data_IF_450698768625
#
_entry.id   IF_450698768625
#
_cell.length_a   1.000
_cell.length_b   1.000
_cell.length_c   1.000
_cell.angle_alpha   90.00
_cell.angle_beta   90.00
_cell.angle_gamma   90.00
#
_symmetry.space_group_name_H-M   'P 1'
#
loop_
_entity.id
_entity.type
_entity.pdbx_description
1 polymer ?
#
# COMPACT_ATOMS: atom_id res chain seq x y z
N UNK A 1 68.41 80.59 62.67
CA UNK A 1 69.49 79.44 62.31
C UNK A 1 68.12 78.55 61.15
N UNK A 2 68.79 78.53 60.45
CA UNK A 2 68.57 77.96 58.99
C UNK A 2 68.19 76.25 59.46
N UNK A 3 67.27 75.57 58.72
CA UNK A 3 67.27 74.17 58.42
C UNK A 3 66.68 73.89 57.04
N UNK A 4 66.63 74.03 56.10
CA UNK A 4 67.05 73.65 54.80
C UNK A 4 67.12 71.28 54.78
N UNK A 5 65.26 71.48 54.43
CA UNK A 5 64.99 69.87 54.46
C UNK A 5 65.11 69.72 52.74
N UNK A 6 66.28 69.28 52.13
CA UNK A 6 66.28 68.04 50.71
C UNK A 6 65.31 67.29 50.46
N UNK A 7 64.90 68.01 49.34
CA UNK A 7 63.47 66.58 48.82
C UNK A 7 64.35 65.83 47.77
N UNK A 8 64.59 64.96 48.45
CA UNK A 8 65.15 63.56 46.88
C UNK A 8 63.62 63.48 45.94
N UNK A 9 64.07 64.03 44.75
CA UNK A 9 63.51 62.96 43.57
C UNK A 9 63.37 61.66 44.07
N UNK A 10 62.21 61.20 43.11
CA UNK A 10 62.33 59.78 42.74
C UNK A 10 63.07 59.03 41.94
N UNK A 11 63.63 58.40 41.29
CA UNK A 11 64.65 57.97 40.12
C UNK A 11 63.46 57.33 38.87
N UNK A 12 63.86 57.69 38.24
CA UNK A 12 63.21 57.67 36.72
C UNK A 12 62.93 56.29 36.19
N UNK A 13 64.37 54.92 36.87
CA UNK A 13 64.31 54.16 36.51
C UNK A 13 63.25 53.11 36.69
N UNK A 14 62.24 53.20 37.32
CA UNK A 14 61.02 52.05 37.75
C UNK A 14 60.20 52.39 36.73
N UNK A 15 60.17 53.55 36.20
CA UNK A 15 59.02 53.99 35.67
C UNK A 15 59.11 52.99 33.86
N UNK A 16 60.67 52.55 33.35
CA UNK A 16 60.50 51.73 31.87
C UNK A 16 60.17 50.47 32.28
N UNK A 17 60.52 49.96 33.38
CA UNK A 17 60.06 48.55 34.00
C UNK A 17 58.46 48.31 33.87
N UNK A 18 57.94 48.85 34.53
CA UNK A 18 56.22 48.83 34.35
C UNK A 18 55.65 49.49 33.11
N UNK A 19 55.90 50.51 32.68
CA UNK A 19 55.88 50.37 31.37
C UNK A 19 55.62 49.39 29.95
N UNK A 20 57.14 48.74 30.49
CA UNK A 20 57.28 47.39 29.45
C UNK A 20 56.85 46.36 29.74
N UNK A 21 56.20 45.53 31.41
CA UNK A 21 55.52 44.95 31.75
C UNK A 21 53.72 45.17 31.12
N UNK A 22 53.17 46.67 31.51
CA UNK A 22 52.11 46.85 30.74
C UNK A 22 51.83 46.73 29.14
N UNK A 23 52.94 47.04 28.50
CA UNK A 23 52.84 46.46 27.20
C UNK A 23 52.76 44.91 26.82
N UNK A 24 53.66 44.46 27.68
CA UNK A 24 53.32 43.27 27.50
C UNK A 24 52.09 42.19 27.87
N UNK A 25 51.29 42.62 28.74
CA UNK A 25 50.11 42.24 29.22
C UNK A 25 49.25 42.77 28.34
N UNK A 26 49.55 44.17 27.89
CA UNK A 26 48.31 44.27 26.48
C UNK A 26 48.63 43.87 25.40
N UNK A 27 49.51 43.83 24.98
CA UNK A 27 49.78 42.64 24.00
C UNK A 27 49.65 40.94 24.31
N UNK A 28 49.77 40.47 25.25
CA UNK A 28 49.19 39.05 25.57
C UNK A 28 47.29 39.37 25.49
N UNK A 29 46.53 39.87 26.31
CA UNK A 29 45.94 40.57 25.98
C UNK A 29 44.81 40.54 24.90
N UNK A 30 45.59 41.39 23.90
CA UNK A 30 45.10 41.72 22.65
C UNK A 30 45.26 40.09 21.64
N UNK A 31 46.32 40.03 21.66
CA UNK A 31 46.58 38.33 21.17
C UNK A 31 45.72 37.16 21.50
N UNK A 32 45.34 36.98 23.06
CA UNK A 32 44.06 35.88 23.08
C UNK A 32 42.54 36.41 22.64
N UNK A 33 42.66 37.91 22.76
CA UNK A 33 41.03 38.26 22.05
C UNK A 33 41.56 38.15 20.92
N UNK A 34 42.04 39.01 19.43
CA UNK A 34 42.69 38.08 18.45
C UNK A 34 42.35 36.83 18.09
N UNK A 35 42.87 35.45 18.45
CA UNK A 35 42.65 34.44 18.65
C UNK A 35 41.14 33.58 18.82
N UNK A 36 40.49 34.72 20.28
CA UNK A 36 39.26 34.17 20.67
C UNK A 36 38.62 34.72 19.24
N UNK A 37 38.53 35.80 18.78
CA UNK A 37 37.38 36.31 17.55
C UNK A 37 38.11 35.64 16.30
N UNK A 38 39.31 35.16 16.09
CA UNK A 38 39.60 34.54 15.31
C UNK A 38 38.65 33.14 15.23
N UNK A 39 38.45 32.62 16.27
CA UNK A 39 38.05 31.19 16.66
C UNK A 39 36.44 31.76 16.58
N UNK A 40 35.99 32.66 16.80
CA UNK A 40 34.88 32.79 16.83
C UNK A 40 34.35 32.90 15.49
N UNK A 41 34.86 33.68 15.05
CA UNK A 41 34.90 33.76 13.23
C UNK A 41 34.98 32.54 12.28
N UNK A 42 35.67 31.53 12.50
CA UNK A 42 36.04 30.67 11.70
C UNK A 42 34.72 29.62 12.51
N UNK A 43 34.39 29.29 13.49
CA UNK A 43 33.25 28.30 13.96
C UNK A 43 32.05 28.62 13.31
N UNK A 44 31.71 30.35 13.32
CA UNK A 44 30.79 31.20 12.35
C UNK A 44 30.61 30.76 10.91
N UNK A 45 31.82 30.34 10.49
CA UNK A 45 31.74 30.23 8.87
C UNK A 45 31.88 28.52 8.34
N UNK A 46 31.88 28.03 9.37
CA UNK A 46 31.61 26.29 9.45
C UNK A 46 30.49 25.59 10.03
N UNK A 47 29.79 26.48 10.59
CA UNK A 47 28.16 26.45 11.21
C UNK A 47 27.39 26.92 10.77
N UNK A 48 26.12 26.69 10.27
CA UNK A 48 24.72 27.00 9.88
C UNK A 48 23.69 26.59 10.78
N UNK A 49 23.17 28.07 11.42
CA UNK A 49 22.19 27.76 12.56
C UNK A 49 20.89 28.17 12.00
N UNK A 50 20.00 27.50 12.78
CA UNK A 50 18.15 28.13 12.07
C UNK A 50 17.27 27.89 13.79
N UNK A 51 16.31 29.16 13.56
CA UNK A 51 15.40 28.94 15.20
C UNK A 51 13.80 28.41 14.49
N UNK A 52 13.91 28.54 13.06
CA UNK A 52 13.04 28.54 12.60
C UNK A 52 12.63 26.43 11.72
N UNK A 53 12.75 26.15 12.86
CA UNK A 53 12.99 24.30 13.16
C UNK A 53 11.81 24.02 14.04
N UNK A 54 11.23 22.80 12.91
CA UNK A 54 10.40 21.97 14.20
C UNK A 54 10.24 20.47 13.75
N UNK A 55 10.19 19.99 14.82
CA UNK A 55 9.69 18.43 14.67
C UNK A 55 8.54 18.13 14.14
N UNK A 56 8.28 17.26 13.04
CA UNK A 56 7.82 17.00 12.05
C UNK A 56 7.82 15.36 11.65
N UNK A 57 6.91 14.88 11.29
CA UNK A 57 5.79 13.26 11.36
C UNK A 57 4.91 13.12 10.86
N UNK A 58 5.03 11.81 10.37
CA UNK A 58 3.94 11.27 9.52
C UNK A 58 2.34 11.27 10.62
N UNK A 59 1.25 12.08 9.82
CA UNK A 59 -0.10 11.96 10.97
C UNK A 59 -0.89 10.99 9.91
N UNK A 60 -1.66 9.62 10.41
CA UNK A 60 -1.83 9.03 9.56
C UNK A 60 -3.82 8.68 10.26
N UNK A 61 -4.39 9.37 9.31
CA UNK A 61 -5.84 9.38 9.30
C UNK A 61 -6.25 7.83 9.58
N UNK A 62 -7.45 7.89 10.56
CA UNK A 62 -8.14 6.51 10.61
C UNK A 62 -9.48 6.97 9.79
N UNK A 63 -9.89 6.05 8.86
CA UNK A 63 -10.73 6.21 8.15
C UNK A 63 -11.75 5.20 8.03
N UNK A 64 -12.76 5.00 8.08
CA UNK A 64 -14.03 3.86 7.90
C UNK A 64 -13.86 3.57 6.37
N UNK A 65 -13.76 1.97 6.13
CA UNK A 65 -14.07 1.96 5.04
C UNK A 65 -15.57 1.77 4.17
N UNK A 66 -16.66 1.79 5.33
CA UNK A 66 -18.06 1.46 5.62
C UNK A 66 -18.65 2.34 6.55
N UNK A 67 -19.64 2.67 6.19
CA UNK A 67 -20.69 3.95 7.14
C UNK A 67 -21.26 2.97 7.99
N UNK A 68 -21.98 3.26 8.45
CA UNK A 68 -23.23 3.17 9.99
C UNK A 68 -23.04 3.43 11.44
N UNK A 69 -23.55 3.17 12.17
CA UNK A 69 -23.33 3.84 13.47
C UNK A 69 -22.20 3.27 14.06
N UNK A 70 -21.83 3.75 15.03
CA UNK A 70 -20.91 3.33 15.98
C UNK A 70 -21.44 2.64 17.30
N UNK A 71 -21.00 1.13 17.59
CA UNK A 71 -22.06 0.66 18.38
C UNK A 71 -20.18 1.25 19.46
N UNK A 72 -19.01 0.97 19.39
CA UNK A 72 -18.04 1.02 20.44
C UNK A 72 -16.95 1.78 19.91
N UNK A 73 -16.09 2.54 21.09
CA UNK A 73 -15.12 3.18 20.22
C UNK A 73 -14.51 2.93 21.97
N UNK A 74 -13.02 1.88 21.63
CA UNK A 74 -12.22 1.24 22.08
C UNK A 74 -11.01 2.08 22.40
N UNK A 75 -10.50 3.10 21.75
CA UNK A 75 -9.20 4.32 21.13
C UNK A 75 -9.83 5.41 22.23
N UNK A 76 -8.66 5.85 23.41
CA UNK A 76 -8.79 7.15 23.85
C UNK A 76 -7.59 8.18 23.33
N UNK A 77 -8.17 9.35 23.54
CA UNK A 77 -7.02 10.41 23.27
C UNK A 77 -5.41 9.83 23.71
N UNK A 78 -4.37 10.02 23.31
CA UNK A 78 -3.22 10.18 23.85
C UNK A 78 -2.88 8.64 24.32
N UNK A 79 -3.72 7.56 23.69
CA UNK A 79 -3.07 5.99 24.32
C UNK A 79 -2.34 5.50 22.79
N UNK A 80 -1.43 4.99 23.31
CA UNK A 80 -0.29 4.47 22.57
C UNK A 80 -1.17 3.33 22.66
N UNK A 81 -0.91 2.79 20.54
CA UNK A 81 -1.97 1.48 19.93
C UNK A 81 -0.69 0.88 19.22
N UNK A 82 -1.26 -0.14 18.77
CA UNK A 82 -0.44 -0.86 17.74
C UNK A 82 -0.78 -1.35 16.69
N UNK A 83 -0.31 -1.11 15.52
CA UNK A 83 -0.85 -1.53 14.24
C UNK A 83 -2.00 -3.01 14.06
N UNK A 84 -2.84 -2.79 13.59
CA UNK A 84 -4.19 -3.64 13.98
C UNK A 84 -4.70 -3.87 14.89
N UNK A 85 -4.64 -2.94 15.88
CA UNK A 85 -5.12 -3.01 17.23
C UNK A 85 -6.73 -2.49 16.47
N UNK A 86 -7.79 -2.54 17.24
CA UNK A 86 -9.35 -2.56 17.00
C UNK A 86 -9.19 -0.97 18.05
N UNK A 87 -9.83 0.12 17.54
CA UNK A 87 -9.98 1.52 17.45
C UNK A 87 -11.75 1.73 17.68
N UNK A 88 -12.01 1.55 17.09
CA UNK A 88 -13.84 1.85 16.68
C UNK A 88 -14.35 0.39 15.91
N UNK A 89 -15.57 0.17 16.56
CA UNK A 89 -16.84 -0.65 16.11
C UNK A 89 -17.85 -0.53 15.61
N UNK A 90 -18.12 -0.49 14.33
CA UNK A 90 -19.37 -0.29 13.54
C UNK A 90 -20.11 -1.09 13.71
N UNK A 91 -21.41 -0.68 13.73
CA UNK A 91 -22.75 -1.52 14.15
C UNK A 91 -22.78 -2.75 12.96
N UNK A 92 -22.58 -3.68 12.84
CA UNK A 92 -22.05 -5.57 12.13
C UNK A 92 -23.33 -5.92 11.41
N UNK A 93 -24.54 -5.59 12.51
CA UNK A 93 -25.53 -6.50 11.89
C UNK A 93 -26.39 -6.81 10.84
N UNK A 94 -26.42 -5.41 9.98
CA UNK A 94 -26.99 -5.80 8.70
C UNK A 94 -25.49 -5.93 7.95
N UNK A 95 -24.45 -5.75 8.12
CA UNK A 95 -23.12 -6.38 7.39
C UNK A 95 -23.37 -7.89 7.12
N UNK A 96 -23.45 -8.48 8.43
CA UNK A 96 -23.46 -9.94 9.00
C UNK A 96 -24.53 -10.36 8.12
N UNK A 97 -25.87 -10.06 7.84
CA UNK A 97 -26.68 -10.32 7.10
C UNK A 97 -26.88 -10.73 6.12
N UNK A 98 -26.20 -9.73 5.55
CA UNK A 98 -25.69 -9.54 4.44
C UNK A 98 -24.52 -10.83 3.90
N UNK A 99 -23.49 -10.98 4.55
CA UNK A 99 -22.99 -11.51 4.25
C UNK A 99 -23.39 -13.68 4.74
N UNK A 100 -24.55 -13.80 5.40
CA UNK A 100 -24.96 -14.70 5.56
C UNK A 100 -25.93 -15.20 4.33
N UNK A 101 -26.14 -14.05 3.78
CA UNK A 101 -27.40 -14.25 2.25
C UNK A 101 -26.40 -14.70 1.02
N UNK A 102 -25.10 -14.18 0.85
CA UNK A 102 -23.96 -14.28 0.25
C UNK A 102 -23.07 -15.44 0.32
N UNK A 103 -23.31 -16.00 1.55
CA UNK A 103 -22.76 -17.77 1.66
C UNK A 103 -23.63 -18.30 1.50
N UNK A 104 -25.69 -18.08 1.66
CA UNK A 104 -26.42 -19.19 0.89
C UNK A 104 -26.81 -18.82 -0.71
N UNK A 105 -26.11 -17.93 -1.29
CA UNK A 105 -26.87 -17.91 -2.42
C UNK A 105 -24.78 -18.37 -3.29
N UNK A 106 -24.24 -19.01 -2.44
CA UNK A 106 -22.76 -19.00 -3.05
C UNK A 106 -23.02 -21.08 -2.85
N UNK A 107 -23.70 -21.44 -1.71
CA UNK A 107 -24.22 -22.64 -1.46
C UNK A 107 -25.22 -23.16 -2.19
N UNK A 108 -26.17 -22.65 -2.61
CA UNK A 108 -27.21 -22.80 -3.89
C UNK A 108 -26.52 -22.85 -5.28
N UNK A 109 -25.56 -21.96 -5.59
CA UNK A 109 -24.97 -22.02 -6.69
C UNK A 109 -23.88 -23.22 -6.89
N UNK A 110 -22.99 -23.91 -5.81
CA UNK A 110 -22.32 -24.82 -5.42
C UNK A 110 -23.34 -26.43 -5.65
N UNK A 111 -24.35 -26.30 -5.32
CA UNK A 111 -25.13 -27.38 -5.54
C UNK A 111 -25.93 -27.70 -6.11
N UNK A 112 -25.75 -26.64 -7.62
CA UNK A 112 -26.47 -26.26 -8.81
C UNK A 112 -25.16 -26.93 -9.68
N UNK A 113 -24.00 -26.83 -9.67
CA UNK A 113 -22.93 -26.79 -10.13
C UNK A 113 -22.08 -27.90 -10.00
N UNK A 114 -21.74 -28.38 -8.70
CA UNK A 114 -21.04 -29.90 -8.17
C UNK A 114 -20.55 -28.92 -7.39
N UNK A 115 -19.51 -29.44 -6.33
CA UNK A 115 -17.76 -29.50 -6.11
C UNK A 115 -17.32 -30.07 -7.09
N UNK A 116 -15.96 -29.84 -7.56
CA UNK A 116 -14.79 -30.06 -7.90
C UNK A 116 -15.11 -31.81 -7.46
N UNK A 117 -15.13 -32.87 -8.18
CA UNK A 117 -14.95 -33.81 -7.75
C UNK A 117 -16.51 -34.86 -6.94
N UNK A 118 -17.75 -33.99 -6.85
CA UNK A 118 -18.64 -34.37 -6.10
C UNK A 118 -20.26 -34.31 -7.13
N UNK A 119 -20.61 -34.68 -7.16
CA UNK A 119 -22.05 -34.11 -8.52
C UNK A 119 -23.07 -33.54 -8.35
N UNK A 120 -22.62 -32.19 -8.54
CA UNK A 120 -23.47 -31.17 -8.65
C UNK A 120 -24.47 -31.41 -9.87
N UNK A 121 -25.89 -30.90 -9.96
CA UNK A 121 -26.88 -31.22 -10.89
C UNK A 121 -26.26 -31.09 -12.44
N UNK A 122 -25.77 -30.05 -12.52
CA UNK A 122 -24.82 -29.98 -13.78
C UNK A 122 -23.75 -30.95 -14.18
N UNK A 123 -23.23 -31.24 -12.94
CA UNK A 123 -21.94 -32.24 -13.72
C UNK A 123 -22.78 -33.72 -13.47
N UNK A 124 -23.79 -34.16 -12.70
CA UNK A 124 -24.38 -35.72 -12.88
C UNK A 124 -25.30 -35.35 -14.28
N UNK A 125 -25.75 -34.44 -14.22
CA UNK A 125 -26.25 -34.58 -16.11
C UNK A 125 -25.03 -35.04 -17.17
N UNK A 126 -24.32 -34.45 -17.29
CA UNK A 126 -23.03 -33.88 -17.63
C UNK A 126 -22.94 -35.44 -17.87
N UNK A 127 -22.52 -36.39 -16.61
CA UNK A 127 -21.61 -37.97 -16.70
C UNK A 127 -22.97 -38.72 -16.90
N UNK A 128 -24.11 -38.56 -17.06
CA UNK A 128 -25.32 -39.21 -17.43
C UNK A 128 -24.86 -39.16 -19.25
N UNK A 129 -24.81 -38.41 -19.48
CA UNK A 129 -24.87 -37.85 -21.00
C UNK A 129 -23.65 -38.67 -21.84
N UNK A 130 -22.65 -38.50 -20.90
CA UNK A 130 -21.19 -38.97 -21.30
C UNK A 130 -21.58 -40.55 -21.29
N UNK A 131 -21.93 -41.05 -20.64
CA UNK A 131 -22.32 -42.53 -20.42
C UNK A 131 -23.20 -43.26 -21.30
N UNK A 132 -24.34 -42.26 -21.86
CA UNK A 132 -25.55 -42.83 -23.21
C UNK A 132 -24.90 -42.57 -24.42
N UNK A 133 -23.59 -41.58 -24.13
CA UNK A 133 -22.56 -41.55 -25.73
C UNK A 133 -21.96 -41.95 -25.59
N UNK A 134 -21.51 -43.15 -24.93
CA UNK A 134 -20.85 -44.03 -25.05
C UNK A 134 -20.88 -45.81 -25.75
N UNK A 135 -22.57 -45.43 -26.49
CA UNK A 135 -22.65 -46.39 -27.89
C UNK A 135 -21.95 -46.29 -29.40
N UNK A 136 -20.82 -45.48 -29.33
CA UNK A 136 -19.77 -45.99 -30.48
C UNK A 136 -19.76 -47.46 -31.10
N UNK A 137 -19.68 -48.24 -30.09
CA UNK A 137 -19.98 -49.83 -30.52
C UNK A 137 -21.46 -50.30 -31.41
N UNK A 138 -21.63 -49.56 -31.42
CA UNK A 138 -23.53 -49.64 -32.24
C UNK A 138 -23.44 -49.10 -33.41
N UNK A 139 -22.70 -48.18 -33.93
CA UNK A 139 -22.13 -47.28 -35.00
C UNK A 139 -21.29 -48.79 -35.62
N UNK A 140 -20.31 -49.04 -35.12
CA UNK A 140 -19.15 -50.13 -36.10
C UNK A 140 -19.74 -51.27 -36.13
N UNK A 141 -20.94 -51.99 -35.48
CA UNK A 141 -21.49 -52.99 -35.76
C UNK A 141 -22.76 -52.63 -35.96
N UNK A 142 -23.19 -52.01 -36.68
CA UNK A 142 -23.95 -51.37 -37.96
C UNK A 142 -23.10 -51.12 -39.34
N UNK A 143 -21.87 -51.08 -39.84
CA UNK A 143 -21.11 -50.29 -40.16
C UNK A 143 -20.70 -51.73 -40.77
N UNK A 144 -20.39 -52.66 -40.35
CA UNK A 144 -19.92 -54.23 -39.96
C UNK A 144 -20.94 -55.27 -40.63
N UNK A 145 -22.23 -54.95 -40.42
CA UNK A 145 -23.30 -55.58 -40.91
C UNK A 145 -23.68 -55.12 -42.34
N UNK A 146 -23.68 -53.69 -42.32
CA UNK A 146 -23.93 -53.02 -43.79
C UNK A 146 -22.69 -53.90 -44.94
N UNK A 147 -21.61 -53.99 -44.27
CA UNK A 147 -20.24 -54.47 -45.34
C UNK A 147 -20.64 -55.46 -45.74
N UNK A 148 -20.84 -56.27 -44.35
CA UNK A 148 -21.60 -57.90 -44.79
C UNK A 148 -22.67 -58.41 -45.88
N UNK A 149 -23.57 -57.18 -45.78
CA UNK A 149 -24.98 -57.26 -46.58
C UNK A 149 -24.51 -56.82 -47.97
N UNK A 150 -23.62 -55.96 -47.95
CA UNK A 150 -23.17 -55.12 -49.84
C UNK A 150 -21.96 -56.53 -50.53
N UNK A 151 -21.27 -56.83 -49.42
CA UNK A 151 -20.62 -57.84 -50.18
C UNK A 151 -21.50 -59.12 -50.37
N UNK A 152 -22.38 -59.64 -49.65
CA UNK A 152 -23.45 -60.57 -49.98
C UNK A 152 -24.15 -60.07 -51.42
N UNK A 153 -24.51 -59.23 -51.34
CA UNK A 153 -25.31 -58.37 -52.71
C UNK A 153 -24.62 -58.35 -53.84
N UNK A 154 -22.98 -58.41 -53.42
CA UNK A 154 -22.02 -58.06 -54.73
C UNK A 154 -22.19 -60.03 -55.37
N UNK A 155 -21.78 -60.60 -54.45
CA UNK A 155 -21.63 -61.93 -54.62
C UNK A 155 -22.86 -62.43 -55.45
N UNK A 156 -24.15 -62.51 -54.83
CA UNK A 156 -25.37 -62.48 -56.02
C UNK A 156 -25.53 -61.94 -56.92
N UNK A 157 -24.82 -60.56 -57.06
CA UNK A 157 -25.11 -60.17 -58.79
C UNK A 157 -24.01 -61.31 -59.48
N UNK A 158 -22.75 -61.08 -59.19
CA UNK A 158 -22.12 -61.81 -60.10
C UNK A 158 -22.50 -63.30 -60.29
N UNK A 159 -23.42 -64.41 -59.32
CA UNK A 159 -23.93 -65.03 -59.73
C UNK A 159 -25.45 -65.13 -60.83
N UNK A 160 -25.93 -64.32 -60.66
CA UNK A 160 -26.81 -63.89 -61.37
C UNK A 160 -26.83 -63.59 -62.56
N UNK A 161 -25.50 -62.82 -63.26
CA UNK A 161 -25.00 -62.52 -64.43
C UNK A 161 -24.61 -64.51 -65.05
N UNK A 162 -24.37 -65.23 -64.24
CA UNK A 162 -23.66 -66.50 -64.39
C UNK A 162 -24.97 -67.68 -64.67
N UNK A 163 -26.47 -67.43 -64.38
CA UNK A 163 -27.63 -67.73 -63.96
C UNK A 163 -27.72 -68.94 -63.41
N UNK A 164 -26.60 -68.80 -62.04
CA UNK A 164 -26.70 -69.39 -60.73
C UNK A 164 -27.49 -69.24 -59.65
N UNK A 165 -28.36 -68.18 -59.63
CA UNK A 165 -29.70 -67.55 -58.29
C UNK A 165 -30.58 -67.24 -59.14
N UNK A 166 -31.88 -67.14 -58.10
CA UNK A 166 -32.69 -66.66 -58.84
C UNK A 166 -32.81 -64.83 -58.93
N UNK A 167 -34.18 -64.10 -59.93
CA UNK A 167 -34.30 -62.86 -59.53
C UNK A 167 -34.69 -62.59 -57.88
N UNK A 168 -35.53 -63.77 -57.62
CA UNK A 168 -35.92 -62.85 -55.69
C UNK A 168 -34.88 -63.31 -54.64
N UNK A 169 -33.70 -64.20 -55.07
CA UNK A 169 -32.59 -63.87 -54.46
C UNK A 169 -32.02 -62.48 -54.20
N UNK A 170 -31.79 -62.28 -55.52
CA UNK A 170 -31.08 -60.35 -56.06
C UNK A 170 -32.24 -59.46 -55.05
N UNK A 171 -33.22 -59.84 -55.59
CA UNK A 171 -33.84 -58.51 -54.58
C UNK A 171 -33.81 -58.63 -52.96
N UNK A 172 -33.96 -59.91 -53.16
CA UNK A 172 -33.89 -60.02 -51.05
C UNK A 172 -32.44 -59.59 -50.57
N UNK A 173 -31.60 -59.68 -51.74
CA UNK A 173 -30.25 -59.70 -50.92
C UNK A 173 -29.83 -57.72 -51.14
N UNK A 174 -30.53 -57.48 -52.05
CA UNK A 174 -30.69 -55.62 -52.16
C UNK A 174 -31.48 -54.73 -51.56
N UNK A 175 -32.57 -55.55 -50.83
CA UNK A 175 -33.66 -55.04 -49.59
C UNK A 175 -32.91 -55.10 -48.46
N UNK A 176 -31.82 -56.56 -48.19
CA UNK A 176 -31.16 -56.42 -46.76
C UNK A 176 -30.24 -55.40 -46.78
N UNK A 177 -29.13 -55.16 -47.58
CA UNK A 177 -28.31 -53.89 -47.64
C UNK A 177 -28.88 -53.03 -48.02
N UNK A 178 -30.13 -52.39 -48.54
CA UNK A 178 -30.49 -50.97 -48.10
C UNK A 178 -30.49 -51.12 -46.82
N UNK A 179 -31.61 -52.27 -45.81
CA UNK A 179 -32.22 -52.17 -44.77
C UNK A 179 -30.23 -51.77 -43.91
N UNK A 180 -29.70 -52.27 -43.96
CA UNK A 180 -28.15 -52.52 -43.37
C UNK A 180 -27.99 -51.14 -43.25
N UNK A 181 -27.73 -50.55 -44.50
CA UNK A 181 -27.43 -49.27 -44.93
C UNK A 181 -28.48 -48.34 -43.95
N UNK A 182 -29.47 -47.97 -43.94
CA UNK A 182 -30.98 -47.55 -43.20
C UNK A 182 -30.31 -47.08 -41.39
N UNK A 183 -29.89 -48.61 -41.62
CA UNK A 183 -29.33 -48.97 -40.13
C UNK A 183 -28.34 -48.22 -39.34
N UNK A 184 -27.32 -47.92 -40.66
CA UNK A 184 -26.44 -47.04 -39.84
C UNK A 184 -26.38 -45.85 -40.05
N UNK A 185 -27.42 -45.40 -41.26
CA UNK A 185 -27.53 -43.28 -40.67
C UNK A 185 -28.19 -43.39 -39.65
N UNK A 186 -29.56 -44.06 -39.34
CA UNK A 186 -30.10 -44.50 -37.78
C UNK A 186 -29.34 -44.20 -36.42
N UNK A 187 -28.43 -45.39 -36.62
CA UNK A 187 -27.43 -45.17 -35.59
C UNK A 187 -26.19 -44.16 -35.69
N UNK A 188 -25.97 -43.51 -36.86
CA UNK A 188 -25.31 -42.58 -36.64
C UNK A 188 -25.56 -40.95 -36.79
N UNK A 189 -26.97 -40.84 -36.32
CA UNK A 189 -27.72 -40.32 -36.41
C UNK A 189 -28.05 -39.72 -34.70
N UNK A 190 -28.74 -41.26 -33.97
CA UNK A 190 -28.20 -41.34 -32.75
C UNK A 190 -27.00 -41.25 -32.00
N UNK A 191 -25.81 -41.48 -32.34
CA UNK A 191 -24.41 -41.17 -32.01
C UNK A 191 -24.55 -39.39 -32.23
N UNK A 192 -24.45 -38.60 -33.13
CA UNK A 192 -24.46 -37.46 -32.97
C UNK A 192 -25.55 -36.58 -32.54
N UNK A 193 -26.73 -37.18 -32.40
CA UNK A 193 -27.69 -36.77 -31.11
C UNK A 193 -27.00 -37.04 -29.77
N UNK A 194 -26.57 -37.84 -29.43
CA UNK A 194 -25.96 -37.86 -28.14
C UNK A 194 -24.58 -37.02 -27.86
N UNK A 195 -24.08 -36.81 -28.99
CA UNK A 195 -22.53 -35.97 -28.86
C UNK A 195 -22.97 -34.55 -28.75
N UNK A 196 -24.16 -33.77 -29.36
CA UNK A 196 -24.76 -32.44 -29.36
C UNK A 196 -25.61 -32.56 -27.89
N UNK A 197 -26.14 -33.69 -26.81
CA UNK A 197 -26.50 -33.38 -25.45
C UNK A 197 -25.20 -33.52 -24.64
N UNK A 198 -24.40 -33.82 -25.38
CA UNK A 198 -22.75 -33.95 -24.06
C UNK A 198 -22.29 -32.69 -24.35
N UNK A 199 -22.27 -31.83 -25.35
CA UNK A 199 -21.81 -30.49 -25.80
C UNK A 199 -22.62 -29.56 -24.93
N UNK A 200 -24.05 -29.93 -24.81
CA UNK A 200 -25.39 -28.71 -24.22
C UNK A 200 -25.02 -29.24 -22.49
N UNK A 201 -24.69 -29.89 -22.37
CA UNK A 201 -24.75 -30.50 -20.68
C UNK A 201 -23.17 -29.77 -20.15
N UNK A 202 -21.93 -29.62 -21.57
CA UNK A 202 -20.71 -29.17 -20.92
C UNK A 202 -21.20 -27.59 -20.43
N UNK A 203 -21.42 -27.07 -21.82
CA UNK A 203 -21.93 -25.74 -21.71
C UNK A 203 -22.94 -25.20 -20.50
N UNK A 204 -23.81 -25.89 -20.06
CA UNK A 204 -24.35 -25.90 -18.89
C UNK A 204 -23.46 -25.75 -17.64
N UNK A 205 -23.19 -27.08 -17.90
CA UNK A 205 -21.69 -26.94 -16.85
C UNK A 205 -20.90 -25.89 -16.60
N UNK A 206 -20.11 -25.31 -17.76
CA UNK A 206 -19.61 -24.27 -17.65
C UNK A 206 -20.25 -23.17 -17.34
N UNK A 207 -21.46 -23.12 -17.66
CA UNK A 207 -22.46 -21.79 -17.33
C UNK A 207 -22.86 -22.04 -15.44
N UNK A 208 -23.17 -23.18 -15.09
CA UNK A 208 -22.83 -23.35 -13.58
C UNK A 208 -21.83 -22.60 -12.41
N UNK A 209 -20.76 -23.62 -12.78
CA UNK A 209 -19.79 -23.07 -12.72
C UNK A 209 -19.10 -21.14 -12.60
N UNK A 210 -19.33 -20.66 -13.41
CA UNK A 210 -19.19 -19.25 -13.72
C UNK A 210 -20.33 -18.47 -12.54
N UNK A 211 -21.09 -19.06 -12.08
CA UNK A 211 -22.33 -18.68 -11.36
C UNK A 211 -21.89 -19.29 -9.94
N UNK A 212 -21.05 -19.74 -9.85
CA UNK A 212 -20.44 -19.81 -8.09
C UNK A 212 -19.33 -19.20 -8.30
N UNK A 213 -18.23 -18.82 -9.23
CA UNK A 213 -17.29 -17.73 -9.39
C UNK A 213 -17.82 -16.46 -9.07
N UNK A 214 -19.24 -15.69 -9.68
CA UNK A 214 -20.08 -14.79 -9.44
C UNK A 214 -20.06 -14.65 -7.93
N UNK A 215 -20.72 -15.88 -7.22
CA UNK A 215 -21.70 -16.10 -5.97
C UNK A 215 -20.53 -16.04 -4.79
N UNK A 216 -19.02 -16.44 -5.57
CA UNK A 216 -17.84 -16.27 -4.31
C UNK A 216 -17.59 -15.10 -4.21
N UNK A 217 -17.00 -14.28 -5.28
CA UNK A 217 -17.11 -13.00 -6.05
C UNK A 217 -18.11 -11.83 -4.36
N UNK A 218 -19.37 -12.42 -4.97
CA UNK A 218 -20.24 -11.81 -4.13
C UNK A 218 -20.36 -11.79 -2.16
N UNK A 219 -19.62 -13.13 -1.85
CA UNK A 219 -19.52 -13.55 -0.99
C UNK A 219 -18.12 -12.69 -0.35
N UNK A 220 -17.16 -13.08 -1.15
CA UNK A 220 -15.99 -11.85 -0.39
C UNK A 220 -16.21 -10.86 -0.49
N UNK A 221 -16.91 -9.94 -1.07
CA UNK A 221 -17.34 -8.61 -0.86
C UNK A 221 -18.41 -8.21 0.22
N UNK A 222 -18.73 -9.38 0.65
CA UNK A 222 -19.55 -9.10 1.91
C UNK A 222 -18.95 -9.38 2.89
N UNK A 223 -17.84 -10.10 2.91
CA UNK A 223 -17.35 -10.70 4.01
C UNK A 223 -16.09 -9.53 4.10
N UNK A 224 -15.70 -8.56 2.94
CA UNK A 224 -14.55 -7.26 3.49
C UNK A 224 -15.49 -6.41 3.74
N UNK A 225 -16.34 -5.95 3.20
CA UNK A 225 -17.73 -4.86 4.05
C UNK A 225 -17.85 -5.34 5.55
N UNK A 226 -17.96 -6.50 6.04
CA UNK A 226 -18.51 -6.99 7.24
C UNK A 226 -16.73 -6.50 8.26
N UNK A 227 -16.00 -7.39 8.12
CA UNK A 227 -14.51 -7.15 8.46
C UNK A 227 -14.66 -5.83 8.33
N UNK A 228 -14.62 -4.72 7.42
CA UNK A 228 -14.76 -3.11 7.51
C UNK A 228 -15.21 -2.62 8.39
N UNK A 229 -16.08 -3.33 9.12
CA UNK A 229 -17.17 -2.39 9.99
C UNK A 229 -16.07 -2.40 11.63
N UNK A 230 -14.99 -3.29 11.57
CA UNK A 230 -13.88 -2.88 12.34
C UNK A 230 -12.73 -2.02 11.85
N UNK A 231 -12.54 -1.33 12.34
CA UNK A 231 -11.67 0.10 12.14
C UNK A 231 -10.67 -0.44 12.82
N UNK A 232 -9.73 -0.80 12.32
CA UNK A 232 -8.24 -0.82 12.98
C UNK A 232 -7.11 0.03 12.81
N UNK A 233 -6.26 0.14 14.00
CA UNK A 233 -5.06 1.19 13.70
C UNK A 233 -3.91 0.86 12.31
N UNK A 234 -3.73 1.93 11.39
CA UNK A 234 -3.66 1.80 10.55
C UNK A 234 -1.59 1.47 10.88
N UNK A 235 -0.88 1.85 11.49
CA UNK A 235 0.25 2.23 11.99
C UNK A 235 0.11 2.03 13.41
N UNK A 236 1.42 1.35 14.60
CA UNK A 236 1.69 1.90 15.44
C UNK A 236 2.18 2.99 15.97
N UNK A 237 1.65 3.74 17.08
CA UNK A 237 1.58 4.79 17.61
C UNK A 237 0.91 5.87 18.77
N UNK A 238 0.69 6.80 18.62
CA UNK A 238 -0.37 7.77 19.44
C UNK A 238 -1.32 8.02 18.78
N UNK A 239 -2.97 7.96 19.47
CA UNK A 239 -3.88 8.34 19.23
C UNK A 239 -3.84 9.53 19.01
N UNK A 240 -4.69 10.60 18.53
CA UNK A 240 -4.76 11.62 18.26
C UNK A 240 -6.00 12.60 17.71
N UNK A 241 -6.52 13.66 17.99
CA UNK A 241 -7.99 14.39 17.43
C UNK A 241 -8.77 13.03 17.34
N UNK A 242 -9.62 12.32 18.29
CA UNK A 242 -10.34 11.71 18.18
C UNK A 242 -11.89 12.53 18.19
N UNK A 243 -12.37 12.35 17.27
CA UNK A 243 -14.01 12.78 16.34
C UNK A 243 -14.66 12.14 16.42
N UNK A 244 -15.08 10.96 17.21
CA UNK A 244 -15.97 9.92 17.15
C UNK A 244 -16.55 9.88 18.35
N UNK A 245 -17.71 9.37 18.78
CA UNK A 245 -18.33 8.80 19.79
C UNK A 245 -19.43 7.49 19.73
N UNK A 246 -19.57 6.71 20.80
CA UNK A 246 -20.65 5.76 20.52
C UNK A 246 -21.84 6.27 19.99
N UNK A 247 -22.63 5.67 19.38
CA UNK A 247 -23.64 6.28 18.87
C UNK A 247 -24.03 7.10 17.53
N UNK A 248 -22.91 7.36 17.03
CA UNK A 248 -22.74 8.64 16.26
C UNK A 248 -22.75 7.78 15.23
N UNK A 249 -23.43 8.20 13.84
CA UNK A 249 -23.59 7.79 12.51
C UNK A 249 -22.01 8.78 12.04
N UNK A 250 -21.48 7.42 11.16
CA UNK A 250 -20.30 7.70 10.28
C UNK A 250 -20.33 7.07 8.96
N UNK A 251 -19.64 7.95 8.21
CA UNK A 251 -19.56 7.99 6.87
C UNK A 251 -18.29 7.18 6.27
N UNK A 252 -18.08 6.56 5.12
CA UNK A 252 -17.11 6.04 4.56
C UNK A 252 -15.74 7.01 4.10
N UNK A 253 -14.93 6.80 4.47
CA UNK A 253 -13.79 8.12 3.85
C UNK A 253 -13.81 9.38 4.99
N UNK A 254 -14.67 9.54 6.39
CA UNK A 254 -14.91 10.27 7.50
C UNK A 254 -13.53 9.72 8.65
N UNK A 255 -12.40 11.12 8.56
CA UNK A 255 -11.86 10.94 9.59
C UNK A 255 -12.40 10.73 10.93
N UNK A 256 -12.28 9.39 11.29
CA UNK A 256 -12.31 9.58 13.02
C UNK A 256 -11.63 10.02 14.39
N UNK A 257 -10.15 10.00 13.68
CA UNK A 257 -9.08 10.25 14.65
C UNK A 257 -7.79 10.27 13.75
N UNK A 258 -6.52 10.16 14.38
CA UNK A 258 -5.33 9.96 13.65
C UNK A 258 -4.41 9.50 14.48
N UNK A 259 -3.75 8.58 13.86
CA UNK A 259 -2.26 7.75 14.76
C UNK A 259 -1.07 8.31 14.52
N UNK A 260 -0.29 8.91 15.18
CA UNK A 260 0.86 9.59 15.00
C UNK A 260 2.20 8.47 15.31
N UNK A 261 2.39 7.73 14.49
CA UNK A 261 4.22 6.94 14.97
C UNK A 261 5.09 7.98 14.95
N UNK A 262 5.31 7.65 16.31
CA UNK A 262 6.85 8.49 16.87
C UNK A 262 8.24 7.74 16.83
N UNK A 263 8.01 6.65 15.39
CA UNK A 263 9.38 6.18 15.21
C UNK A 263 9.88 6.71 14.01
N UNK A 264 8.85 7.53 13.26
CA UNK A 264 9.09 8.07 12.20
C UNK A 264 8.84 9.37 12.15
N UNK A 265 9.57 10.28 12.68
CA UNK A 265 9.92 11.78 12.98
C UNK A 265 11.09 12.12 12.73
N UNK A 266 10.79 13.34 11.93
CA UNK A 266 12.30 14.60 11.41
C UNK A 266 12.29 15.81 12.15
N UNK A 267 13.07 16.55 11.74
CA UNK A 267 13.49 17.85 11.77
C UNK A 267 13.14 18.76 10.45
N UNK A 268 12.23 19.24 10.16
CA UNK A 268 12.14 20.41 9.26
C UNK A 268 12.71 21.77 9.31
N UNK A 269 13.87 21.55 8.68
CA UNK A 269 14.55 23.19 9.50
C UNK A 269 14.29 23.96 8.32
N UNK A 270 14.23 25.38 8.02
CA UNK A 270 13.68 26.53 7.39
C UNK A 270 14.90 27.37 7.38
N UNK A 271 16.11 26.82 6.48
CA UNK A 271 17.04 28.02 6.35
C UNK A 271 16.95 28.67 5.32
N UNK A 272 17.59 29.84 5.77
CA UNK A 272 17.88 31.38 4.90
C UNK A 272 18.70 30.92 3.64
N UNK A 273 18.11 31.34 2.01
CA UNK A 273 18.84 30.98 0.78
C UNK A 273 20.07 31.10 0.82
N UNK A 274 20.56 32.09 1.46
CA UNK A 274 22.14 32.56 1.50
C UNK A 274 23.06 31.26 2.30
N UNK A 275 22.24 30.77 3.25
CA UNK A 275 22.93 29.81 3.81
C UNK A 275 23.04 28.61 3.24
N UNK A 276 22.04 28.19 2.29
CA UNK A 276 21.84 26.84 2.46
C UNK A 276 23.12 25.96 1.31
N UNK A 277 24.17 27.39 0.66
CA UNK A 277 24.67 27.20 -0.37
C UNK A 277 26.14 26.08 0.26
N UNK A 278 26.31 26.06 1.53
CA UNK A 278 27.62 25.31 2.30
C UNK A 278 26.79 24.05 2.83
N UNK A 279 25.48 23.73 2.83
CA UNK A 279 24.72 22.72 3.58
C UNK A 279 24.19 21.60 2.38
N UNK A 280 25.28 20.23 2.58
CA UNK A 280 24.55 18.84 2.06
C UNK A 280 23.95 17.91 2.62
N UNK A 281 23.47 17.37 1.95
CA UNK A 281 23.20 15.53 2.63
C UNK A 281 24.21 14.97 2.90
N UNK A 282 23.97 14.53 4.46
CA UNK A 282 25.20 13.55 5.12
C UNK A 282 25.70 14.55 5.86
N UNK A 283 25.64 15.73 6.18
CA UNK A 283 26.23 16.77 7.41
C UNK A 283 25.59 16.59 8.68
N UNK A 284 26.56 16.59 9.60
CA UNK A 284 26.34 16.42 10.91
C UNK A 284 25.47 18.00 11.37
N UNK A 285 24.46 17.37 12.42
CA UNK A 285 23.36 18.07 13.10
C UNK A 285 23.13 17.98 14.29
N UNK A 286 23.84 19.04 15.28
CA UNK A 286 22.80 19.30 16.79
C UNK A 286 21.69 19.76 16.23
N UNK A 287 20.88 19.07 17.21
CA UNK A 287 19.46 19.82 17.83
C UNK A 287 18.98 19.80 18.93
N UNK A 288 18.63 21.08 19.03
CA UNK A 288 18.06 21.14 20.66
C UNK A 288 16.50 21.51 20.92
N UNK A 289 16.20 21.31 21.58
CA UNK A 289 14.68 21.34 21.35
C UNK A 289 14.41 21.78 22.39
N UNK A 290 13.19 22.65 22.53
CA UNK A 290 12.82 23.70 23.46
C UNK A 290 12.13 23.08 24.38
N UNK A 291 11.27 21.95 24.16
CA UNK A 291 10.95 21.13 25.42
C UNK A 291 11.59 20.34 26.43
N UNK A 292 12.73 20.37 25.98
CA UNK A 292 13.89 19.67 26.50
C UNK A 292 15.17 20.44 26.76
N UNK A 293 15.23 21.53 27.50
CA UNK A 293 16.44 22.63 27.83
C UNK A 293 17.75 21.95 28.45
N UNK A 294 18.80 22.35 27.35
CA UNK A 294 19.85 21.44 27.76
C UNK A 294 20.31 19.87 27.01
N UNK A 295 19.34 19.59 26.81
CA UNK A 295 19.53 18.58 25.84
C UNK A 295 19.90 18.43 24.41
N UNK A 296 21.15 17.71 23.98
CA UNK A 296 21.06 17.85 22.77
C UNK A 296 20.73 16.27 22.02
N UNK A 297 20.15 16.67 21.02
CA UNK A 297 20.04 15.51 19.99
C UNK A 297 20.94 15.31 18.65
N UNK A 298 21.26 14.67 18.05
CA UNK A 298 22.21 14.37 17.03
C UNK A 298 21.58 13.98 16.15
N UNK A 299 21.86 14.62 14.78
CA UNK A 299 20.69 13.97 13.01
C UNK A 299 21.76 14.44 12.15
N UNK A 300 21.63 13.96 10.94
CA UNK A 300 21.80 14.55 9.68
C UNK A 300 21.00 14.79 8.68
N UNK A 301 21.52 15.66 8.14
CA UNK A 301 21.08 16.34 7.02
C UNK A 301 20.22 14.97 6.09
N UNK A 302 19.36 15.27 5.67
CA UNK A 302 18.92 13.98 5.02
C UNK A 302 18.57 14.12 3.57
N UNK A 303 17.87 15.75 3.32
CA UNK A 303 18.02 16.18 2.37
C UNK A 303 17.42 17.49 2.17
N UNK A 304 17.63 18.24 1.39
CA UNK A 304 17.36 19.81 1.13
C UNK A 304 16.15 19.22 0.01
N UNK A 305 14.87 20.47 0.24
CA UNK A 305 13.94 20.67 -0.96
C UNK A 305 14.22 21.36 -2.07
N UNK A 306 13.82 21.17 -3.34
CA UNK A 306 14.18 21.29 -4.98
C UNK A 306 13.59 23.00 -4.65
N UNK A 307 12.22 23.25 -4.04
CA UNK A 307 12.22 24.94 -3.68
C UNK A 307 11.78 25.62 -2.80
N UNK A 308 11.73 26.67 -2.73
CA UNK A 308 11.18 27.48 -1.21
C UNK A 308 10.24 27.57 -1.09
N UNK A 309 10.04 27.14 0.52
CA UNK A 309 8.49 26.75 1.30
C UNK A 309 7.35 27.69 0.51
N UNK A 310 7.46 29.07 0.20
CA UNK A 310 6.48 29.69 -0.61
C UNK A 310 6.03 29.64 -1.86
N UNK A 311 6.95 28.46 -2.64
CA UNK A 311 6.10 28.01 -3.75
C UNK A 311 5.34 26.75 -3.27
N UNK A 312 5.70 26.40 -2.24
CA UNK A 312 4.70 24.85 -2.14
C UNK A 312 3.27 25.60 -1.29
N UNK A 313 3.51 27.08 -0.56
CA UNK A 313 1.68 27.60 -0.14
C UNK A 313 0.85 27.08 -1.01
N UNK A 314 -0.32 26.97 -0.55
CA UNK A 314 -1.63 27.09 -1.11
C UNK A 314 -2.02 28.47 -1.19
N UNK A 315 -0.94 29.61 -0.88
CA UNK A 315 -1.28 31.22 -0.91
C UNK A 315 0.16 31.82 -1.58
N UNK A 316 0.55 31.35 -2.52
CA UNK A 316 1.89 31.62 -2.55
C UNK A 316 1.78 33.47 -2.98
N UNK A 317 2.46 33.88 -2.27
CA UNK A 317 2.61 35.79 -1.64
C UNK A 317 2.67 36.20 -3.77
N UNK A 318 1.29 36.82 -4.02
CA UNK A 318 1.71 37.54 -5.16
C UNK A 318 2.08 38.82 -4.71
N UNK A 319 2.52 39.23 -5.76
CA UNK A 319 3.14 41.04 -5.68
C UNK A 319 2.27 41.55 -6.90
N UNK A 320 0.94 41.55 -6.90
CA UNK A 320 -0.02 42.15 -7.66
C UNK A 320 -0.10 43.71 -7.81
N UNK A 321 0.75 44.33 -6.98
CA UNK A 321 1.02 45.82 -7.33
C UNK A 321 2.18 45.99 -8.12
N UNK A 322 3.03 45.28 -8.92
CA UNK A 322 4.04 45.58 -9.57
C UNK A 322 5.65 45.82 -9.05
N UNK A 323 5.62 46.25 -7.91
CA UNK A 323 6.90 46.71 -6.99
C UNK A 323 7.17 44.88 -6.44
N UNK A 324 8.73 44.44 -7.19
CA UNK A 324 9.24 42.95 -6.90
C UNK A 324 10.63 43.56 -5.34
N UNK A 325 9.76 43.50 -3.99
CA UNK A 325 10.94 43.63 -3.34
C UNK A 325 11.11 42.02 -2.81
N UNK A 326 12.96 42.09 -3.42
CA UNK A 326 13.86 41.36 -2.66
C UNK A 326 13.44 40.51 -1.45
N UNK A 327 12.86 39.91 -0.94
CA UNK A 327 12.58 39.29 0.81
C UNK A 327 13.41 37.54 0.36
N UNK A 328 14.43 37.49 1.66
CA UNK A 328 15.36 36.29 1.40
C UNK A 328 14.39 35.09 1.20
N UNK A 329 14.36 34.00 0.67
CA UNK A 329 13.41 32.73 0.60
C UNK A 329 14.20 31.69 1.84
N UNK A 330 12.98 31.28 2.18
CA UNK A 330 13.38 30.00 3.26
C UNK A 330 13.65 28.89 2.12
N UNK A 331 14.57 27.97 2.43
CA UNK A 331 14.28 26.66 2.34
C UNK A 331 14.51 25.18 2.49
N UNK A 332 13.33 24.73 2.95
CA UNK A 332 13.43 23.97 4.08
C UNK A 332 14.37 22.56 3.72
N UNK A 333 14.99 21.72 4.74
CA UNK A 333 15.80 21.23 4.97
C UNK A 333 15.09 19.58 6.06
N UNK A 334 15.46 18.75 5.34
CA UNK A 334 15.23 17.95 6.22
C UNK A 334 15.95 16.85 7.03
N UNK A 335 16.17 16.83 7.99
CA UNK A 335 17.09 16.40 9.11
C UNK A 335 16.47 15.04 9.73
N UNK A 336 17.09 14.14 9.64
CA UNK A 336 17.08 12.53 10.27
C UNK A 336 17.36 12.70 12.08
N UNK A 337 16.81 12.17 12.81
CA UNK A 337 17.25 12.29 14.09
C UNK A 337 18.28 10.90 14.02
N UNK A 338 19.59 10.69 14.44
CA UNK A 338 20.14 9.38 14.52
C UNK A 338 19.93 8.07 15.73
N UNK A 339 19.04 8.56 16.25
CA UNK A 339 18.76 7.71 17.79
C UNK A 339 17.24 8.70 17.49
N UNK A 340 15.89 7.13 17.12
CA UNK A 340 14.72 7.05 17.39
C UNK A 340 14.38 7.57 18.78
N UNK A 341 13.04 7.90 19.27
CA UNK A 341 12.52 8.81 20.51
C UNK A 341 12.93 7.36 21.70
N UNK A 342 13.60 8.17 22.39
CA UNK A 342 13.61 7.68 23.63
C UNK A 342 12.17 7.20 24.85
N UNK A 343 11.64 6.43 25.31
CA UNK A 343 10.62 6.17 26.22
C UNK A 343 10.45 8.13 27.15
N UNK A 344 12.01 7.78 27.57
CA UNK A 344 11.63 9.40 28.85
C UNK A 344 11.68 10.59 28.02
N UNK A 345 11.82 10.74 26.73
CA UNK A 345 12.37 11.78 25.78
C UNK A 345 11.51 11.97 24.18
N UNK A 346 9.84 11.56 24.81
CA UNK A 346 8.77 11.44 23.87
C UNK A 346 9.18 12.88 22.57
N UNK A 347 10.01 12.72 21.47
CA UNK A 347 9.58 14.00 20.54
C UNK A 347 8.40 13.33 19.87
N UNK A 348 7.63 15.09 19.82
CA UNK A 348 6.11 15.26 19.28
C UNK A 348 6.32 16.04 17.80
N UNK A 349 5.69 15.62 16.77
CA UNK A 349 5.40 16.58 15.85
C UNK A 349 4.73 17.73 16.27
N UNK A 350 5.38 18.90 15.84
CA UNK A 350 4.90 20.42 16.07
C UNK A 350 6.22 21.18 17.11
N UNK A 351 6.49 20.31 18.17
CA UNK A 351 7.95 20.82 18.58
C UNK A 351 8.47 21.42 18.16
N UNK A 352 9.09 22.62 18.82
CA UNK A 352 9.69 23.77 18.08
C UNK A 352 11.41 23.42 18.53
N UNK A 353 12.11 23.73 17.63
CA UNK A 353 13.87 23.10 18.01
C UNK A 353 14.37 24.25 17.29
N UNK A 354 16.21 24.63 17.97
CA UNK A 354 17.02 25.05 17.24
C UNK A 354 18.27 24.29 16.62
N UNK A 355 18.16 24.44 15.59
CA UNK A 355 19.08 23.60 14.99
C UNK A 355 20.53 24.09 14.09
N UNK A 356 21.46 23.12 14.94
CA UNK A 356 23.27 23.81 14.55
C UNK A 356 23.61 22.93 13.14
N UNK A 357 24.28 23.38 12.13
CA UNK A 357 24.55 22.28 11.07
C UNK A 357 26.02 22.55 10.92
N UNK A 358 26.92 21.46 11.15
CA UNK A 358 28.06 21.56 11.09
C UNK A 358 28.48 21.24 9.50
N UNK A 359 28.79 22.50 8.63
CA UNK A 359 29.12 22.73 6.99
C UNK A 359 30.35 22.44 6.98
N UNK A 360 30.76 21.47 5.98
CA UNK A 360 32.53 21.19 5.87
C UNK A 360 33.27 22.05 4.92
#
# INVERSE_FOLDING_TARGET
>A
MTNEKESSLPSDADNGARKRRTRLIMLGAAALLAGWLGYKWWHGLSHVSTDNAQVEGHIVPVLPKVGGFVSEVKAVDNQPVKSGELLVRIDDRDYQARLAQAEADLEVAVANAGKEGAGGQAGAQLAAARAGAAGAPAVDQAVANADRARKDLERIRQLIEKKMVSPQQLDAADAAARAAEAQVRSSREAANSAAQQVEAFSAALRGASARVDNARAARDFAANQFADTRVVAPASGIVSNKNVEPGQLVQAGQPLMSVVPLDDIWVAANLKETDVRNVRPGDAVEIEVDAYPGERFEGTVESLSPASGARFSLLPPDNATGNFTKVVQRIPVRIRFNRPNDPARLLRPGMSCFVTIATR
#
